data_IF_295973040098
#
_entry.id   IF_295973040098
#
_cell.length_a   1.000
_cell.length_b   1.000
_cell.length_c   1.000
_cell.angle_alpha   90.00
_cell.angle_beta   90.00
_cell.angle_gamma   90.00
#
_symmetry.space_group_name_H-M   'P 1'
#
loop_
_entity.id
_entity.type
_entity.pdbx_description
1 polymer ?
#
# COMPACT_ATOMS: atom_id res chain seq x y z
N UNK A 1 9.27 -0.60 -9.12
CA UNK A 1 8.22 -0.34 -8.01
C UNK A 1 7.56 -1.27 -8.05
N UNK A 2 6.66 -1.80 -6.66
CA UNK A 2 6.65 -2.35 -5.89
C UNK A 2 4.77 -2.45 -5.36
N UNK A 3 4.27 -3.16 -5.43
CA UNK A 3 2.89 -3.26 -4.69
C UNK A 3 2.35 -4.17 -3.76
N UNK A 4 1.53 -3.52 -2.82
CA UNK A 4 1.31 -3.80 -1.91
C UNK A 4 -0.02 -3.62 -1.15
N UNK A 5 -0.89 -4.93 -1.52
CA UNK A 5 -2.34 -4.82 -1.38
C UNK A 5 -2.47 -5.08 0.25
N UNK A 6 -3.53 -4.28 1.12
CA UNK A 6 -3.30 -4.62 2.72
C UNK A 6 -4.84 -4.75 3.24
N UNK A 7 -5.70 -6.22 3.26
CA UNK A 7 -6.50 -6.03 3.63
C UNK A 7 -6.57 -5.75 5.50
N UNK A 8 -7.46 -5.05 5.27
CA UNK A 8 -7.28 -4.36 7.29
C UNK A 8 -9.26 -5.18 7.59
N UNK A 9 -8.86 -6.26 8.61
CA UNK A 9 -9.72 -6.38 9.79
C UNK A 9 -9.60 -6.08 10.77
N UNK A 10 -10.53 -6.27 11.81
CA UNK A 10 -10.66 -6.08 13.22
C UNK A 10 -9.22 -6.66 14.02
N UNK A 11 -9.44 -7.63 13.78
CA UNK A 11 -8.08 -8.39 14.18
C UNK A 11 -6.81 -8.78 13.86
N UNK A 12 -6.74 -8.97 12.57
CA UNK A 12 -5.75 -9.10 11.42
C UNK A 12 -5.67 -8.42 10.29
N UNK A 13 -4.34 -8.30 9.40
CA UNK A 13 -4.01 -7.89 8.43
C UNK A 13 -3.65 -8.42 7.51
N UNK A 14 -3.92 -8.67 6.53
CA UNK A 14 -3.83 -9.90 5.24
C UNK A 14 -3.18 -8.80 3.99
N UNK A 15 -1.51 -9.16 3.41
CA UNK A 15 -0.55 -8.38 2.98
C UNK A 15 0.29 -9.54 2.04
N UNK A 16 -0.17 -8.70 0.86
CA UNK A 16 -0.04 -8.98 -0.27
C UNK A 16 0.85 -8.23 -1.08
N UNK A 17 2.96 -8.75 -1.20
CA UNK A 17 3.37 -8.12 -1.96
C UNK A 17 3.89 -8.62 -3.42
N UNK A 18 3.51 -7.38 -4.48
CA UNK A 18 4.07 -7.96 -5.70
C UNK A 18 4.81 -7.85 -6.22
N UNK A 19 5.92 -8.32 -6.18
CA UNK A 19 7.37 -7.97 -6.32
C UNK A 19 7.89 -7.69 -7.90
N UNK A 20 7.40 -8.37 -8.84
CA UNK A 20 7.77 -8.09 -10.33
C UNK A 20 6.43 -7.56 -11.41
N UNK A 21 5.78 -6.88 -10.31
CA UNK A 21 3.86 -6.60 -10.87
C UNK A 21 3.03 -7.88 -11.17
N UNK A 22 2.21 -7.50 -12.02
CA UNK A 22 1.16 -8.58 -12.17
C UNK A 22 1.39 -10.10 -12.78
N UNK A 23 2.93 -10.30 -13.19
CA UNK A 23 3.05 -11.48 -13.49
C UNK A 23 4.07 -12.21 -12.85
N UNK A 24 4.41 -11.25 -11.88
CA UNK A 24 5.67 -11.74 -11.01
C UNK A 24 5.56 -12.55 -9.53
N UNK A 25 6.46 -12.68 -9.15
CA UNK A 25 6.44 -13.41 -7.80
C UNK A 25 5.95 -12.88 -6.69
N UNK A 26 4.53 -13.13 -6.04
CA UNK A 26 3.85 -12.26 -4.97
C UNK A 26 4.58 -13.14 -3.53
N UNK A 27 4.50 -12.28 -2.78
CA UNK A 27 4.48 -12.78 -1.42
C UNK A 27 3.66 -12.41 0.02
N UNK A 28 3.01 -13.23 0.74
CA UNK A 28 1.62 -12.81 1.80
C UNK A 28 1.90 -13.08 2.92
N UNK A 29 1.82 -12.22 3.54
CA UNK A 29 1.83 -12.29 5.38
C UNK A 29 0.50 -11.83 5.62
N UNK A 30 0.29 -12.78 6.46
CA UNK A 30 -0.62 -12.13 8.34
C UNK A 30 -0.17 -11.98 9.45
N UNK A 31 -0.53 -10.69 9.81
CA UNK A 31 -0.65 -9.93 10.80
C UNK A 31 -1.33 -9.86 11.78
N UNK A 32 -1.39 -9.40 13.01
CA UNK A 32 -2.22 -9.43 13.99
C UNK A 32 -2.63 -7.83 13.97
N UNK A 33 -3.52 -6.88 14.43
CA UNK A 33 -4.13 -5.64 13.88
C UNK A 33 -3.78 -5.32 15.29
N UNK A 34 -2.57 -5.05 15.59
CA UNK A 34 -2.23 -4.10 16.75
C UNK A 34 -1.35 -2.81 16.52
N UNK A 35 -0.67 -2.08 17.89
CA UNK A 35 -0.12 -0.76 17.77
C UNK A 35 1.58 -1.29 17.54
N UNK A 36 1.75 -2.78 16.75
CA UNK A 36 3.00 -2.94 16.37
C UNK A 36 3.21 -3.12 14.87
N UNK A 37 2.12 -3.58 14.79
CA UNK A 37 1.72 -3.84 13.05
C UNK A 37 2.20 -3.22 12.00
N UNK A 38 2.23 -1.62 12.33
CA UNK A 38 3.53 -1.29 11.41
C UNK A 38 4.75 -1.19 11.20
N UNK A 39 4.97 -0.98 12.10
CA UNK A 39 6.31 -1.50 12.39
C UNK A 39 7.21 -3.15 12.18
N UNK A 40 5.98 -4.04 12.12
CA UNK A 40 6.39 -5.27 11.84
C UNK A 40 6.14 -5.82 10.03
N UNK A 41 5.39 -4.46 9.66
CA UNK A 41 4.87 -4.54 8.04
C UNK A 41 6.32 -4.16 7.63
N UNK A 42 6.46 -2.76 8.21
CA UNK A 42 8.11 -2.30 7.34
C UNK A 42 8.95 -2.90 7.45
N UNK A 43 9.52 -3.80 8.61
CA UNK A 43 10.72 -4.23 8.70
C UNK A 43 10.52 -5.66 8.21
N UNK A 44 9.00 -6.42 7.55
CA UNK A 44 8.53 -7.54 6.40
C UNK A 44 8.98 -6.57 5.42
N UNK A 45 8.60 -5.76 4.65
CA UNK A 45 8.98 -5.31 3.69
C UNK A 45 10.64 -4.65 2.87
N UNK A 46 11.22 -4.44 4.63
CA UNK A 46 12.58 -4.10 3.97
C UNK A 46 13.15 -5.68 3.83
N UNK A 47 12.51 -6.45 3.96
CA UNK A 47 13.68 -8.43 3.39
C UNK A 47 13.55 -8.44 2.06
N UNK A 48 12.58 -7.66 1.45
CA UNK A 48 12.13 -7.52 -0.41
C UNK A 48 12.44 -6.38 -0.54
N UNK A 49 12.31 -5.37 -0.46
CA UNK A 49 12.05 -4.07 -0.93
C UNK A 49 13.65 -3.08 -0.24
N UNK A 50 14.25 -2.59 -1.23
CA UNK A 50 15.51 -1.85 -0.88
C UNK A 50 15.03 -0.57 -0.18
N UNK A 51 13.92 0.36 -0.64
CA UNK A 51 13.42 1.55 -0.41
C UNK A 51 11.96 1.84 -0.18
N UNK A 52 11.50 2.27 0.70
CA UNK A 52 9.71 1.90 1.36
C UNK A 52 9.15 3.02 0.16
N UNK A 53 10.01 4.31 -0.31
CA UNK A 53 9.54 5.46 -1.25
C UNK A 53 9.03 4.77 -2.85
N UNK A 54 9.69 3.41 -3.21
CA UNK A 54 9.19 2.36 -4.22
C UNK A 54 8.21 1.70 -3.85
N UNK A 55 7.58 1.91 -3.14
CA UNK A 55 6.44 0.66 -2.56
C UNK A 55 4.95 1.85 -2.35
N UNK A 56 4.13 1.48 -3.62
CA UNK A 56 3.07 1.26 -3.74
C UNK A 56 1.90 0.73 -2.72
N UNK A 57 1.44 0.99 -1.66
CA UNK A 57 0.76 0.25 -0.54
C UNK A 57 -0.76 1.00 -0.88
N UNK A 58 -2.04 -0.21 -1.14
CA UNK A 58 -3.30 0.08 -0.89
C UNK A 58 -3.93 -0.45 0.23
N UNK A 59 -4.61 -0.17 1.07
CA UNK A 59 -5.51 -0.43 1.53
C UNK A 59 -7.27 -0.01 1.24
N UNK A 60 -7.79 -1.23 1.64
CA UNK A 60 -9.63 -0.78 1.75
C UNK A 60 -10.16 -0.12 2.67
N UNK A 61 -10.86 0.71 2.54
CA UNK A 61 -11.58 1.50 3.50
C UNK A 61 -12.83 1.03 3.87
N UNK A 62 -12.22 0.64 4.63
CA UNK A 62 -13.17 -0.62 5.86
C UNK A 62 -13.22 -0.16 7.21
N UNK A 63 -13.60 0.62 7.41
CA UNK A 63 -14.31 1.06 8.91
C UNK A 63 -12.78 1.95 9.44
N UNK A 64 -12.79 2.39 10.96
CA UNK A 64 -11.81 3.31 11.07
C UNK A 64 -10.52 2.54 11.64
N UNK A 65 -10.14 1.31 11.00
CA UNK A 65 -9.18 0.24 11.67
C UNK A 65 -7.91 0.81 10.70
N UNK A 66 -8.20 0.95 9.10
CA UNK A 66 -6.88 1.36 8.45
C UNK A 66 -6.44 2.37 8.61
N UNK A 67 -7.08 3.11 9.30
CA UNK A 67 -5.94 4.91 9.62
C UNK A 67 -4.96 5.26 10.23
N UNK A 68 -5.10 4.56 11.38
CA UNK A 68 -3.46 4.20 12.00
C UNK A 68 -2.61 3.73 11.47
N UNK A 69 -2.77 2.44 10.35
CA UNK A 69 -1.81 1.39 9.96
C UNK A 69 -1.75 2.59 8.73
N UNK A 70 -2.50 3.42 7.90
CA UNK A 70 -2.03 4.21 6.73
C UNK A 70 -0.95 5.32 7.44
N UNK A 71 -1.35 6.34 8.46
CA UNK A 71 -0.03 7.31 9.02
C UNK A 71 0.53 6.81 9.29
N UNK A 72 1.13 5.55 10.41
CA UNK A 72 2.18 4.71 10.25
C UNK A 72 2.94 5.30 9.32
N UNK A 73 2.64 4.31 8.04
CA UNK A 73 2.94 4.05 6.71
C UNK A 73 3.74 5.52 5.88
N UNK A 74 2.76 6.13 6.08
CA UNK A 74 3.00 7.34 5.59
C UNK A 74 4.13 8.03 6.03
N UNK A 75 3.86 7.76 7.15
CA UNK A 75 5.39 9.05 8.07
C UNK A 75 6.73 8.03 7.79
N UNK A 76 6.50 6.84 7.34
CA UNK A 76 7.64 5.81 7.36
C UNK A 76 8.06 5.83 5.77
N UNK A 77 7.55 7.03 5.13
CA UNK A 77 7.34 7.24 3.43
C UNK A 77 7.05 6.30 2.15
N UNK A 78 5.85 5.69 3.02
CA UNK A 78 5.45 4.65 2.27
C UNK A 78 4.11 5.49 1.52
N UNK A 79 4.25 5.12 -0.14
CA UNK A 79 2.87 5.87 -0.36
C UNK A 79 1.46 4.84 -0.26
N UNK A 80 0.55 6.12 0.02
CA UNK A 80 -0.87 4.87 0.50
C UNK A 80 -1.78 5.26 -0.71
N UNK A 81 -2.70 4.32 -0.86
CA UNK A 81 -3.51 4.67 -1.51
C UNK A 81 -4.64 4.18 -1.15
N UNK A 82 -5.63 4.81 -0.66
CA UNK A 82 -7.41 4.34 -0.26
C UNK A 82 -8.46 4.00 -1.22
N UNK A 83 -8.31 2.41 -1.24
CA UNK A 83 -9.40 1.99 -2.57
C UNK A 83 -10.69 1.80 -1.67
N UNK A 84 -11.47 2.96 -2.47
CA UNK A 84 -13.48 2.46 -2.10
C UNK A 84 -13.92 0.76 -2.38
N UNK A 85 -14.29 -0.01 -1.20
CA UNK A 85 -14.33 -1.02 -1.43
C UNK A 85 -15.67 -1.85 -2.33
N UNK A 86 -16.32 -0.68 -2.70
CA UNK A 86 -17.11 -0.92 -4.31
C UNK A 86 -16.37 -1.27 -5.56
N UNK A 87 -15.51 -0.23 -5.71
CA UNK A 87 -14.46 -0.14 -7.37
C UNK A 87 -13.62 -1.63 -6.96
N UNK A 88 -13.48 -2.24 -5.86
CA UNK A 88 -12.52 -2.91 -5.45
C UNK A 88 -13.28 -4.72 -5.74
N UNK A 89 -14.72 -4.93 -5.36
CA UNK A 89 -15.37 -5.47 -5.74
C UNK A 89 -15.76 -5.53 -7.10
N UNK A 90 -16.16 -4.24 -7.91
CA UNK A 90 -16.20 -4.62 -9.03
C UNK A 90 -15.24 -4.57 -10.08
N UNK A 91 -14.19 -4.67 -9.67
CA UNK A 91 -12.78 -4.75 -10.54
C UNK A 91 -12.48 -6.48 -10.06
N UNK A 92 -12.74 -6.99 -8.85
CA UNK A 92 -12.59 -8.53 -8.76
C UNK A 92 -13.71 -9.32 -9.64
N UNK A 93 -14.54 -8.55 -10.17
CA UNK A 93 -15.63 -9.34 -10.59
C UNK A 93 -15.65 -9.07 -12.04
N UNK A 94 -14.77 -8.07 -12.68
CA UNK A 94 -14.34 -8.07 -14.00
C UNK A 94 -13.04 -9.00 -14.23
N UNK A 95 -11.97 -8.71 -13.33
CA UNK A 95 -11.24 -9.81 -13.67
C UNK A 95 -11.75 -11.51 -13.47
N UNK A 96 -12.81 -11.90 -12.97
CA UNK A 96 -13.41 -13.63 -13.19
C UNK A 96 -12.57 -13.96 -11.69
N UNK A 97 -12.44 -12.93 -10.42
CA UNK A 97 -12.19 -13.38 -9.48
C UNK A 97 -13.76 -13.79 -8.66
N UNK A 98 -13.98 -14.86 -8.30
CA UNK A 98 -15.88 -14.80 -7.78
C UNK A 98 -15.17 -15.60 -6.38
N UNK A 99 -13.81 -16.21 -5.52
CA UNK A 99 -13.28 -16.91 -4.26
C UNK A 99 -13.37 -15.55 -3.84
N UNK A 100 -13.88 -15.16 -2.72
CA UNK A 100 -13.97 -14.16 -1.64
C UNK A 100 -12.86 -15.36 -0.48
N UNK A 101 -11.55 -15.11 -0.51
CA UNK A 101 -10.48 -15.65 0.32
C UNK A 101 -9.85 -13.99 0.69
N UNK A 102 -9.27 -13.97 2.35
CA UNK A 102 -8.80 -13.12 2.64
C UNK A 102 -7.13 -12.46 1.55
N UNK A 103 -6.77 -13.68 1.50
CA UNK A 103 -5.27 -13.94 0.73
C UNK A 103 -5.86 -13.27 -0.69
N UNK A 104 -6.87 -13.65 -1.31
CA UNK A 104 -7.44 -13.03 -2.38
C UNK A 104 -7.62 -11.35 -2.81
N UNK A 105 -8.53 -11.54 -1.70
CA UNK A 105 -8.91 -9.62 -1.47
C UNK A 105 -7.54 -8.60 -1.68
N UNK A 106 -6.87 -9.49 -0.66
CA UNK A 106 -5.21 -8.51 -0.66
C UNK A 106 -4.61 -8.79 -1.71
N UNK A 107 -4.45 -9.41 -2.64
CA UNK A 107 -3.98 -9.84 -3.67
C UNK A 107 -4.82 -8.64 -5.13
N UNK A 108 -6.05 -8.59 -4.80
CA UNK A 108 -6.72 -7.71 -5.83
C UNK A 108 -7.09 -6.53 -5.65
N UNK A 109 -6.54 -5.83 -4.32
CA UNK A 109 -5.92 -4.50 -3.83
C UNK A 109 -4.47 -4.18 -4.66
N UNK A 110 -3.56 -5.29 -4.73
CA UNK A 110 -2.21 -4.88 -5.09
C UNK A 110 -2.32 -4.79 -6.59
N UNK A 111 -2.92 -5.71 -7.34
CA UNK A 111 -2.97 -5.62 -8.52
C UNK A 111 -3.99 -4.67 -9.25
N UNK A 112 -5.28 -4.17 -8.52
CA UNK A 112 -5.80 -2.78 -8.57
C UNK A 112 -4.57 -1.33 -8.97
N UNK A 113 -4.22 -1.32 -7.75
CA UNK A 113 -2.92 -0.51 -7.67
C UNK A 113 -1.91 -0.65 -9.34
N UNK A 114 -1.15 -1.69 -9.02
CA UNK A 114 -0.21 -2.26 -10.39
C UNK A 114 -1.02 -1.60 -11.55
N UNK A 115 -2.28 -2.07 -11.98
CA UNK A 115 -3.15 -1.57 -13.26
C UNK A 115 -3.42 -0.34 -13.58
N UNK A 116 -3.88 0.22 -12.05
CA UNK A 116 -3.54 1.87 -11.75
C UNK A 116 -2.54 2.96 -12.13
N UNK A 117 -1.71 2.20 -12.06
CA UNK A 117 0.04 2.90 -12.00
C UNK A 117 0.36 2.86 -13.50
N UNK A 118 0.28 1.32 -13.65
CA UNK A 118 0.70 0.85 -15.07
C UNK A 118 0.07 1.88 -16.17
N UNK A 119 -1.54 2.85 -16.15
CA UNK A 119 -1.81 4.11 -17.02
C UNK A 119 -1.57 5.15 -16.53
N UNK A 120 -0.17 5.90 -16.14
CA UNK A 120 0.82 6.75 -15.98
C UNK A 120 2.05 6.79 -16.14
N UNK A 121 2.27 5.88 -17.03
CA UNK A 121 3.62 5.85 -17.65
C UNK A 121 3.37 5.92 -19.15
N UNK A 122 2.19 6.50 -19.29
CA UNK A 122 1.77 6.85 -21.16
C UNK A 122 1.15 8.63 -20.61
N UNK A 123 2.09 9.49 -20.67
CA UNK A 123 2.02 10.83 -20.82
C UNK A 123 2.72 12.00 -20.17
N UNK A 124 3.69 12.15 -20.81
CA UNK A 124 4.82 13.24 -20.25
C UNK A 124 3.85 14.34 -19.64
N UNK A 125 3.94 15.25 -18.88
CA UNK A 125 3.19 16.57 -17.90
C UNK A 125 1.75 16.05 -16.83
N UNK A 126 2.20 15.97 -16.03
CA UNK A 126 1.08 16.53 -14.66
C UNK A 126 1.80 17.54 -13.93
N UNK A 127 0.88 18.69 -14.77
CA UNK A 127 0.96 19.80 -13.88
C UNK A 127 0.55 20.25 -12.39
N UNK A 128 2.08 21.22 -11.63
CA UNK A 128 1.55 21.45 -10.62
C UNK A 128 0.11 22.67 -9.84
N UNK A 129 -0.55 22.09 -9.57
CA UNK A 129 -1.37 22.91 -8.57
C UNK A 129 -1.19 22.21 -7.16
N UNK A 130 -0.30 23.42 -6.23
CA UNK A 130 -0.26 24.16 -5.55
C UNK A 130 -1.65 24.07 -4.09
N UNK A 131 -0.57 23.01 -3.02
CA UNK A 131 -1.38 23.13 -1.83
C UNK A 131 0.17 24.48 -1.38
N UNK A 132 -0.22 25.68 -1.13
CA UNK A 132 0.61 26.64 -0.27
C UNK A 132 0.46 26.48 0.85
N UNK A 133 1.44 26.55 1.52
CA UNK A 133 1.79 27.32 2.79
C UNK A 133 1.06 25.80 4.66
N UNK A 134 1.64 26.03 4.97
CA UNK A 134 1.91 25.93 6.78
C UNK A 134 2.90 24.92 7.23
N UNK A 135 3.90 26.25 8.59
CA UNK A 135 5.06 25.60 8.63
C UNK A 135 5.36 23.93 9.72
N UNK A 136 6.21 23.04 9.44
CA UNK A 136 6.57 22.07 9.90
C UNK A 136 6.71 22.30 11.44
N UNK A 137 6.48 21.64 12.81
CA UNK A 137 7.36 21.78 13.77
C UNK A 137 8.81 21.23 13.66
N UNK A 138 9.65 21.73 14.37
CA UNK A 138 11.10 21.63 14.51
C UNK A 138 11.23 20.37 15.26
N UNK A 139 11.77 18.93 14.60
CA UNK A 139 12.27 18.14 15.82
C UNK A 139 12.40 16.94 15.07
N UNK A 140 12.81 16.73 14.19
CA UNK A 140 13.25 15.06 13.89
C UNK A 140 14.13 15.22 13.03
N UNK A 141 16.01 15.15 13.31
CA UNK A 141 16.49 14.71 12.32
C UNK A 141 16.54 13.27 12.27
N UNK A 142 16.65 13.09 10.90
CA UNK A 142 17.08 11.42 10.62
C UNK A 142 18.38 11.39 9.64
N UNK A 143 19.45 11.16 10.04
CA UNK A 143 20.74 10.97 9.84
C UNK A 143 20.60 10.18 8.58
N UNK A 144 21.68 10.62 7.41
CA UNK A 144 21.23 9.89 5.75
C UNK A 144 22.61 8.81 6.04
N UNK A 145 22.72 7.41 6.04
CA UNK A 145 23.18 6.77 5.24
C UNK A 145 23.69 6.69 3.85
N UNK A 146 24.86 6.21 3.33
CA UNK A 146 25.32 7.03 2.00
C UNK A 146 25.42 5.41 0.93
N UNK A 147 25.24 5.40 0.10
CA UNK A 147 25.26 4.67 -1.07
C UNK A 147 25.47 3.78 -1.27
#
# INVERSE_FOLDING_TARGET
>A
MHYVGIDVSKNKLDICLLYDGVKGKRKTKSLLNNEHSACMLIAWLAKYIPALQQVNIVMEATGVYHERLAYSLHQAGGRIAIANPLRVRDFAKGMGILTKTDKVDAYILALLQCLKTTRCLATSSYRNSRIEGSPMPSGCVIRRYPA
#
